data_IF_272273743634
#
_entry.id   IF_272273743634
#
_cell.length_a   1.000
_cell.length_b   1.000
_cell.length_c   1.000
_cell.angle_alpha   90.00
_cell.angle_beta   90.00
_cell.angle_gamma   90.00
#
_symmetry.space_group_name_H-M   'P 1'
#
loop_
_entity.id
_entity.type
_entity.pdbx_description
1 polymer ?
#
# COMPACT_ATOMS: atom_id res chain seq x y z
N UNK A 1 11.67 6.89 -12.77
CA UNK A 1 10.93 6.53 -11.62
C UNK A 1 11.78 6.57 -10.29
N UNK A 2 11.41 7.26 -9.59
CA UNK A 2 12.16 7.64 -8.23
C UNK A 2 12.38 6.42 -7.26
N UNK A 3 13.33 5.79 -6.73
CA UNK A 3 13.38 4.17 -6.27
C UNK A 3 13.83 5.62 -4.72
N UNK A 4 12.86 5.45 -3.55
CA UNK A 4 12.95 5.52 -2.45
C UNK A 4 14.07 4.32 -1.77
N UNK A 5 14.17 4.58 -0.80
CA UNK A 5 15.35 3.66 0.08
C UNK A 5 14.51 3.69 1.77
N UNK A 6 14.15 2.62 1.58
CA UNK A 6 14.45 1.64 3.30
C UNK A 6 15.71 1.09 3.69
N UNK A 7 15.30 1.08 5.63
CA UNK A 7 16.72 0.53 6.76
C UNK A 7 16.05 -0.52 7.11
N UNK A 8 16.32 -1.46 7.42
CA UNK A 8 16.77 -2.23 8.30
C UNK A 8 17.42 -2.21 9.16
N UNK A 9 17.11 -2.66 10.14
CA UNK A 9 18.01 -2.28 11.48
C UNK A 9 17.61 -3.68 12.66
N UNK A 10 18.36 -3.79 13.33
CA UNK A 10 18.22 -4.78 14.71
C UNK A 10 18.47 -3.87 15.95
N UNK A 11 17.13 -3.98 17.07
CA UNK A 11 18.23 -3.61 18.18
C UNK A 11 19.56 -4.51 19.12
N UNK A 12 20.00 -3.97 19.73
CA UNK A 12 21.71 -4.16 20.27
C UNK A 12 21.68 -5.80 20.72
N UNK A 13 20.68 -5.95 21.31
CA UNK A 13 20.04 -7.31 21.94
C UNK A 13 20.19 -8.29 20.77
N UNK A 14 19.73 -7.83 19.72
CA UNK A 14 19.20 -8.76 18.64
C UNK A 14 18.47 -9.42 18.82
N UNK A 15 17.03 -9.10 19.50
CA UNK A 15 15.71 -9.40 19.70
C UNK A 15 14.55 -8.29 19.24
N UNK A 16 14.98 -7.53 18.67
CA UNK A 16 13.89 -6.73 17.47
C UNK A 16 14.23 -6.17 16.37
N UNK A 17 13.54 -6.59 15.51
CA UNK A 17 14.28 -5.86 14.08
C UNK A 17 12.81 -4.77 13.86
N UNK A 18 13.71 -3.65 13.08
CA UNK A 18 13.17 -2.46 12.65
C UNK A 18 13.18 -1.97 11.23
N UNK A 19 12.12 -2.06 10.61
CA UNK A 19 12.41 -1.39 9.33
C UNK A 19 11.75 0.04 9.36
N UNK A 20 12.80 0.92 8.63
CA UNK A 20 12.49 2.35 8.87
C UNK A 20 12.08 3.02 7.05
N UNK A 21 11.29 4.07 6.82
CA UNK A 21 10.80 4.43 5.65
C UNK A 21 11.37 6.04 6.28
N UNK A 22 11.72 7.01 5.01
CA UNK A 22 11.80 8.23 5.15
C UNK A 22 10.94 8.62 3.25
N UNK A 23 9.42 9.54 3.53
CA UNK A 23 9.28 9.20 1.64
C UNK A 23 9.43 11.05 2.44
N UNK A 24 9.74 11.35 0.98
CA UNK A 24 9.10 13.09 1.03
C UNK A 24 7.54 12.86 0.82
N UNK A 25 6.99 14.10 1.60
CA UNK A 25 5.39 14.54 1.23
C UNK A 25 5.35 14.54 -0.27
N UNK A 26 6.12 15.06 -1.13
CA UNK A 26 5.87 15.19 -2.50
C UNK A 26 5.91 13.42 -3.20
N UNK A 27 6.68 12.69 -2.45
CA UNK A 27 5.84 11.08 -3.25
C UNK A 27 5.35 10.30 -2.57
N UNK A 28 4.02 10.84 -2.02
CA UNK A 28 2.59 10.33 -1.80
C UNK A 28 2.15 10.50 -2.80
N UNK A 29 1.67 9.45 -3.72
CA UNK A 29 1.17 9.85 -4.99
C UNK A 29 -0.24 10.63 -5.18
N UNK A 30 -0.19 11.09 -6.15
CA UNK A 30 -1.33 12.28 -6.61
C UNK A 30 -2.32 12.19 -6.40
N UNK A 31 -3.32 10.52 -6.51
CA UNK A 31 -4.16 9.91 -6.76
C UNK A 31 -4.74 9.33 -4.55
N UNK A 32 -4.07 9.67 -3.56
CA UNK A 32 -4.08 10.08 -2.58
C UNK A 32 -4.04 11.23 -1.81
N UNK A 33 -3.19 12.25 -2.44
CA UNK A 33 -3.40 13.47 -1.83
C UNK A 33 -4.52 14.30 -2.04
N UNK A 34 -5.11 13.70 -3.61
CA UNK A 34 -6.60 14.21 -4.50
C UNK A 34 -7.57 13.78 -3.78
N UNK A 35 -7.59 13.13 -2.84
CA UNK A 35 -9.03 12.36 -1.94
C UNK A 35 -9.36 13.54 -1.40
N UNK A 36 -10.85 13.54 -1.11
CA UNK A 36 -11.60 14.44 -1.04
C UNK A 36 -11.70 15.38 0.69
N UNK A 37 -11.54 14.43 1.35
CA UNK A 37 -11.35 14.15 2.91
C UNK A 37 -10.11 14.26 3.44
N UNK A 38 -9.61 15.28 4.07
CA UNK A 38 -8.31 15.57 4.75
C UNK A 38 -8.42 14.21 5.94
N UNK A 39 -9.00 14.09 6.47
CA UNK A 39 -8.50 12.84 7.58
C UNK A 39 -8.85 11.63 6.88
N UNK A 40 -9.41 11.47 5.47
CA UNK A 40 -9.58 9.94 4.87
C UNK A 40 -8.05 10.29 3.93
N UNK A 41 -7.18 11.01 3.31
CA UNK A 41 -6.32 11.45 2.70
C UNK A 41 -5.22 10.77 3.96
N UNK A 42 -5.42 11.15 4.99
CA UNK A 42 -4.25 11.16 6.19
C UNK A 42 -4.12 9.56 6.24
N UNK A 43 -5.45 9.25 6.54
CA UNK A 43 -5.84 7.71 6.81
C UNK A 43 -4.77 6.95 5.58
N UNK A 44 -5.14 7.11 4.66
CA UNK A 44 -4.69 6.17 3.59
C UNK A 44 -3.43 6.86 3.39
N UNK A 45 -2.50 7.69 3.38
CA UNK A 45 -1.42 7.65 3.66
C UNK A 45 -0.79 6.96 4.79
N UNK A 46 -1.18 6.94 5.99
CA UNK A 46 -0.51 6.17 7.02
C UNK A 46 -0.42 5.11 6.20
N UNK A 47 -1.40 4.13 5.96
CA UNK A 47 -1.44 2.75 5.85
C UNK A 47 -0.57 2.58 4.31
N UNK A 48 -0.36 3.78 3.72
CA UNK A 48 0.52 3.77 2.53
C UNK A 48 1.86 3.46 3.24
N UNK A 49 2.14 4.29 3.86
CA UNK A 49 3.94 4.36 4.78
C UNK A 49 4.06 3.11 5.81
N UNK A 50 3.34 2.77 5.91
CA UNK A 50 2.77 1.08 6.54
C UNK A 50 3.35 0.20 5.68
N UNK A 51 2.54 0.27 4.14
CA UNK A 51 2.95 -0.88 3.56
C UNK A 51 4.58 -0.24 3.20
N UNK A 52 5.14 0.52 2.78
CA UNK A 52 6.07 0.83 2.49
C UNK A 52 7.31 0.35 3.11
N UNK A 53 7.14 0.24 5.09
CA UNK A 53 8.46 -0.45 5.76
C UNK A 53 7.88 -2.01 5.79
N UNK A 54 6.63 -2.32 5.39
CA UNK A 54 6.14 -4.22 5.03
C UNK A 54 7.05 -4.27 3.66
N UNK A 55 7.37 -3.56 2.69
CA UNK A 55 8.17 -4.23 1.92
C UNK A 55 9.56 -4.45 2.27
N UNK A 56 10.14 -3.91 3.59
CA UNK A 56 11.32 -4.47 3.91
C UNK A 56 11.27 -6.16 4.45
N UNK A 57 9.95 -7.02 4.40
CA UNK A 57 9.91 -8.12 4.62
C UNK A 57 9.83 -9.25 3.10
N UNK A 58 9.59 -8.43 2.44
CA UNK A 58 9.35 -9.48 1.10
C UNK A 58 10.98 -9.59 0.37
N UNK A 59 11.23 -10.69 -0.15
CA UNK A 59 12.20 -10.78 -1.07
C UNK A 59 11.31 -10.47 -2.56
N UNK A 60 12.25 -10.60 -3.40
CA UNK A 60 11.81 -9.99 -4.75
C UNK A 60 10.78 -11.13 -5.51
N UNK A 61 10.07 -12.12 -5.21
CA UNK A 61 9.05 -12.43 -5.93
C UNK A 61 7.52 -12.57 -5.21
N UNK A 62 7.80 -12.67 -3.79
CA UNK A 62 6.74 -12.82 -2.88
C UNK A 62 6.10 -10.97 -2.79
N UNK A 63 4.63 -11.03 -2.66
CA UNK A 63 4.12 -10.21 -2.33
C UNK A 63 2.96 -10.22 -1.69
N UNK A 64 2.57 -8.90 -1.19
CA UNK A 64 1.42 -9.11 -0.01
C UNK A 64 0.39 -7.79 -0.74
N UNK A 65 -1.00 -8.34 -0.66
CA UNK A 65 -2.23 -7.54 -0.96
C UNK A 65 -3.25 -8.07 0.07
N UNK A 66 -3.39 -6.71 0.91
CA UNK A 66 -4.69 -5.99 1.98
C UNK A 66 -5.44 -5.64 0.92
N UNK A 67 -7.00 -5.94 1.84
CA UNK A 67 -7.92 -5.38 1.32
C UNK A 67 -9.03 -5.01 2.54
N UNK A 68 -9.04 -4.01 2.43
CA UNK A 68 -10.23 -3.54 3.53
C UNK A 68 -11.31 -3.21 3.37
N UNK A 69 -12.13 -3.80 3.36
CA UNK A 69 -13.82 -3.69 3.53
C UNK A 69 -14.85 -3.47 4.27
N UNK A 70 -15.05 -1.92 4.20
CA UNK A 70 -15.60 -0.98 5.79
C UNK A 70 -17.30 -1.37 4.97
N UNK A 71 -18.29 -1.59 5.90
CA UNK A 71 -19.25 -1.25 5.91
C UNK A 71 -20.18 -0.37 5.19
N UNK A 72 -21.08 -0.84 4.34
CA UNK A 72 -21.86 -0.14 3.50
C UNK A 72 -21.17 -1.19 2.14
N UNK A 73 -22.01 -1.07 0.88
CA UNK A 73 -21.46 -1.82 -0.52
C UNK A 73 -20.06 -0.73 -1.18
N UNK A 74 -19.39 -1.68 -1.54
CA UNK A 74 -17.96 -1.00 -2.24
C UNK A 74 -17.17 -0.15 -2.03
N UNK A 75 -17.20 -0.15 -0.45
CA UNK A 75 -15.85 0.70 0.07
C UNK A 75 -15.03 -0.08 0.04
N UNK A 76 -13.90 0.04 -0.25
CA UNK A 76 -12.95 -1.01 -0.17
C UNK A 76 -11.44 -0.02 -0.34
N UNK A 77 -10.48 -0.18 0.34
CA UNK A 77 -8.91 0.12 0.15
C UNK A 77 -8.08 -1.17 0.11
N UNK A 78 -7.73 -0.98 -0.61
CA UNK A 78 -6.56 -1.95 -1.52
C UNK A 78 -5.16 -1.19 -1.01
N UNK A 79 -4.37 -2.07 -0.49
CA UNK A 79 -2.90 -2.41 -0.61
C UNK A 79 -1.87 -2.61 -1.13
N UNK A 80 -1.15 -2.75 -2.13
CA UNK A 80 -0.35 -3.70 -2.70
C UNK A 80 0.84 -3.82 -2.53
N UNK A 81 1.67 -4.56 -2.13
CA UNK A 81 2.81 -4.51 -1.89
C UNK A 81 3.57 -5.36 -2.24
N UNK A 82 4.62 -5.41 -3.29
CA UNK A 82 5.69 -6.16 -4.45
C UNK A 82 7.09 -6.43 -3.73
N UNK A 83 7.91 -7.40 -3.96
CA UNK A 83 9.09 -7.53 -3.60
C UNK A 83 9.81 -7.06 -3.81
N UNK A 84 9.45 -6.69 -5.64
CA UNK A 84 10.29 -6.06 -6.86
C UNK A 84 10.06 -4.76 -6.35
N UNK A 85 9.70 -3.64 -5.48
CA UNK A 85 10.13 -2.72 -4.63
C UNK A 85 8.66 -1.92 -5.23
N UNK A 86 7.35 -2.18 -5.70
CA UNK A 86 6.40 -0.94 -5.97
C UNK A 86 5.06 -1.58 -4.68
N UNK A 87 5.16 -0.11 -4.35
CA UNK A 87 3.62 -0.14 -2.76
C UNK A 87 3.10 1.15 -3.49
N UNK A 88 1.66 0.78 -3.38
CA UNK A 88 0.83 1.30 -3.91
C UNK A 88 -0.41 0.99 -2.63
N UNK A 89 -1.35 2.12 -2.58
CA UNK A 89 -2.72 2.03 -2.04
C UNK A 89 -3.64 2.95 -3.03
N UNK A 90 -5.13 1.74 -3.11
CA UNK A 90 -6.17 2.44 -3.62
C UNK A 90 -7.57 2.54 -2.73
N UNK A 91 -7.97 3.51 -2.71
CA UNK A 91 -9.13 3.78 -2.53
C UNK A 91 -10.59 3.29 -3.34
N UNK A 92 -11.96 2.89 -3.17
CA UNK A 92 -12.50 2.61 -4.20
C UNK A 92 -13.05 4.11 -4.65
N UNK A 93 -13.59 4.59 -5.56
CA UNK A 93 -14.16 5.65 -5.76
C UNK A 93 -14.85 6.70 -5.16
N UNK A 94 -15.75 5.41 -4.60
CA UNK A 94 -16.77 5.91 -3.63
C UNK A 94 -16.24 6.33 -2.48
N UNK A 95 -14.89 6.05 -1.79
CA UNK A 95 -14.68 6.30 -0.58
C UNK A 95 -13.53 7.15 -0.82
N UNK A 96 -12.98 7.21 -2.46
CA UNK A 96 -12.13 8.76 -2.70
C UNK A 96 -13.17 10.13 -2.61
N UNK A 97 -13.98 9.85 -3.14
CA UNK A 97 -15.41 11.38 -2.66
C UNK A 97 -16.27 11.16 -1.92
N UNK A 98 -15.65 10.64 -0.91
CA UNK A 98 -17.31 10.66 0.49
C UNK A 98 -16.18 11.88 1.12
N UNK A 99 -16.98 12.81 1.80
CA UNK A 99 -16.76 13.93 2.37
C UNK A 99 -16.91 13.34 3.99
N UNK A 100 -16.67 12.07 3.95
CA UNK A 100 -17.09 11.54 5.79
C UNK A 100 -16.05 10.55 6.13
N UNK A 101 -15.59 10.91 7.44
CA UNK A 101 -14.69 10.48 7.57
C UNK A 101 -14.28 8.73 8.40
N UNK A 102 -13.45 8.24 8.47
CA UNK A 102 -13.60 6.85 8.55
C UNK A 102 -13.67 6.14 9.59
N UNK A 103 -13.87 7.47 10.70
CA UNK A 103 -14.76 6.88 11.85
C UNK A 103 -16.02 7.00 12.20
N UNK A 104 -17.22 7.87 10.81
CA UNK A 104 -18.89 7.86 10.97
C UNK A 104 -18.76 6.06 10.10
N UNK A 105 -17.84 6.07 9.02
CA UNK A 105 -18.02 4.35 8.53
C UNK A 105 -17.64 3.09 9.42
N UNK A 106 -16.98 3.41 10.43
CA UNK A 106 -16.91 2.48 11.45
C UNK A 106 -17.93 2.26 12.58
N UNK A 107 -18.68 3.31 13.26
CA UNK A 107 -19.58 3.52 14.12
C UNK A 107 -20.68 2.47 14.37
N UNK A 108 -21.01 1.78 13.29
CA UNK A 108 -22.12 0.71 13.44
C UNK A 108 -21.56 -0.66 13.26
N UNK A 109 -20.89 -1.16 12.46
CA UNK A 109 -20.26 -2.55 12.28
C UNK A 109 -18.97 -2.50 11.91
N UNK A 110 -18.22 -3.95 12.16
CA UNK A 110 -17.02 -3.96 12.08
C UNK A 110 -16.83 -4.04 10.20
N UNK A 111 -15.34 -3.51 10.01
CA UNK A 111 -14.99 -3.55 8.86
C UNK A 111 -14.12 -5.22 8.87
N UNK A 112 -13.82 -5.53 7.66
CA UNK A 112 -12.98 -6.78 7.14
C UNK A 112 -11.68 -6.22 6.77
N UNK A 113 -10.71 -7.17 7.19
CA UNK A 113 -9.06 -6.90 6.32
C UNK A 113 -9.02 -8.43 5.90
N UNK A 114 -8.93 -8.25 4.38
CA UNK A 114 -8.26 -9.51 3.62
C UNK A 114 -6.75 -9.11 3.61
N UNK A 115 -5.91 -10.49 3.55
CA UNK A 115 -4.62 -10.23 3.32
C UNK A 115 -4.65 -11.35 2.67
N UNK A 116 -3.49 -11.31 1.21
CA UNK A 116 -2.67 -12.54 0.02
C UNK A 116 -1.29 -12.28 0.74
N UNK A 117 -0.88 -13.03 0.97
CA UNK A 117 0.49 -13.24 0.75
C UNK A 117 1.20 -14.40 0.37
N UNK A 118 1.96 -14.16 -0.40
CA UNK A 118 2.84 -15.45 -1.76
C UNK A 118 3.38 -14.87 -2.11
N UNK A 119 4.12 -15.94 -3.43
CA UNK A 119 4.68 -15.65 -4.48
C UNK A 119 4.13 -16.70 -5.67
N UNK A 120 4.34 -16.38 -7.28
CA UNK A 120 3.41 -16.65 -7.98
C UNK A 120 4.70 -18.38 -8.60
N UNK A 121 5.84 -18.37 -7.68
CA UNK A 121 6.23 -20.11 -7.75
C UNK A 121 5.84 -20.70 -6.35
N UNK A 122 5.11 -20.80 -4.85
CA UNK A 122 5.28 -21.10 -3.79
C UNK A 122 4.41 -21.13 -2.74
N UNK A 123 3.03 -20.58 -4.36
CA UNK A 123 1.56 -20.91 -3.74
C UNK A 123 1.32 -19.09 -2.86
N UNK A 124 -0.18 -19.07 -2.39
CA UNK A 124 -0.58 -17.93 -1.64
C UNK A 124 -1.42 -18.50 -0.88
N UNK A 125 -1.25 -17.91 0.93
CA UNK A 125 -2.72 -17.75 1.60
C UNK A 125 -3.20 -16.43 1.99
N UNK A 126 -4.33 -16.40 2.72
CA UNK A 126 -5.24 -15.43 2.21
C UNK A 126 -5.57 -15.74 4.10
N UNK A 127 -5.69 -14.48 4.67
CA UNK A 127 -5.87 -14.55 6.07
C UNK A 127 -7.21 -13.21 5.95
N UNK A 128 -8.28 -13.32 6.70
CA UNK A 128 -9.19 -12.74 6.84
C UNK A 128 -9.85 -12.12 8.33
N UNK A 129 -10.08 -10.96 8.63
CA UNK A 129 -9.94 -11.02 10.53
C UNK A 129 -10.97 -9.85 10.09
N UNK A 130 -12.19 -9.78 11.36
CA UNK A 130 -12.57 -8.54 11.63
C UNK A 130 -11.68 -7.35 12.31
N UNK A 131 -12.25 -6.01 12.15
CA UNK A 131 -11.84 -4.70 12.75
C UNK A 131 -12.59 -4.01 13.52
N UNK A 132 -12.45 -3.16 14.15
CA UNK A 132 -12.84 -1.90 14.49
C UNK A 132 -12.04 -0.57 14.84
N UNK A 133 -10.68 -0.83 15.12
CA UNK A 133 -9.48 0.23 14.51
C UNK A 133 -9.90 1.20 13.75
N UNK A 134 -9.80 2.13 13.95
CA UNK A 134 -9.63 3.86 12.66
C UNK A 134 -8.26 4.22 12.97
N UNK A 135 -7.25 3.96 13.73
CA UNK A 135 -5.80 4.01 13.20
C UNK A 135 -5.16 3.85 12.42
N UNK A 136 -4.67 3.90 11.83
CA UNK A 136 -4.00 2.94 10.04
C UNK A 136 -3.14 2.08 10.88
N UNK A 137 -2.14 1.92 11.93
CA UNK A 137 -1.14 1.90 12.74
C UNK A 137 -1.52 0.76 12.98
N UNK A 138 -2.72 0.43 13.78
CA UNK A 138 -3.33 -0.03 14.96
C UNK A 138 -3.72 -1.59 14.28
N UNK A 139 -4.77 -0.67 12.80
CA UNK A 139 -5.19 -1.81 12.20
C UNK A 139 -4.07 -2.74 11.11
N UNK A 140 -2.74 -2.52 10.84
CA UNK A 140 -2.09 -3.60 10.50
C UNK A 140 -1.43 -4.12 11.58
N UNK A 141 -1.19 -3.81 12.59
CA UNK A 141 -0.22 -4.06 13.97
C UNK A 141 -2.20 -5.31 14.31
N UNK A 142 -3.32 -4.81 14.33
CA UNK A 142 -4.01 -6.14 14.61
C UNK A 142 -4.18 -7.38 13.37
N UNK A 143 -3.63 -6.83 12.44
CA UNK A 143 -3.68 -7.97 11.16
C UNK A 143 -2.48 -8.76 11.67
N UNK A 144 -1.62 -8.44 12.14
CA UNK A 144 -0.51 -8.94 12.20
C UNK A 144 -0.42 -9.86 13.91
N UNK A 145 -1.26 -9.50 14.59
CA UNK A 145 -1.62 -10.08 15.95
C UNK A 145 -1.95 -11.56 15.46
N UNK A 146 -3.27 -11.00 14.77
CA UNK A 146 -4.63 -12.21 14.83
C UNK A 146 -3.99 -13.16 13.30
N UNK A 147 -3.45 -12.67 12.54
CA UNK A 147 -3.30 -13.40 11.38
C UNK A 147 -1.33 -13.88 11.36
N UNK A 148 -0.33 -13.11 12.04
CA UNK A 148 1.21 -14.07 11.76
C UNK A 148 1.67 -14.46 12.92
N UNK A 149 0.61 -13.89 14.23
CA UNK A 149 0.76 -14.19 15.58
C UNK A 149 2.26 -14.00 15.98
N UNK A 150 2.86 -13.18 15.00
CA UNK A 150 4.19 -11.80 15.66
C UNK A 150 3.86 -10.92 16.70
N UNK A 151 4.29 -10.36 17.55
CA UNK A 151 4.44 -9.20 17.99
C UNK A 151 5.23 -8.01 17.47
N UNK A 152 4.17 -7.49 16.32
CA UNK A 152 4.48 -6.12 15.56
C UNK A 152 3.90 -4.95 15.55
N UNK A 153 4.65 -3.79 15.80
CA UNK A 153 4.08 -2.33 15.73
C UNK A 153 4.47 -1.62 14.99
N UNK A 154 3.51 -1.13 14.26
CA UNK A 154 3.88 0.23 13.63
C UNK A 154 3.63 1.54 14.08
N UNK A 155 4.39 2.52 13.70
CA UNK A 155 4.32 4.27 13.94
C UNK A 155 4.47 5.24 12.48
N UNK A 156 3.97 6.16 12.42
CA UNK A 156 3.45 6.49 11.42
C UNK A 156 3.33 8.48 11.51
N UNK A 157 4.06 8.97 10.81
CA UNK A 157 4.18 10.45 11.73
C UNK A 157 4.81 11.03 10.23
N UNK A 158 4.48 12.50 10.49
CA UNK A 158 5.02 13.28 9.21
C UNK A 158 6.09 14.32 10.06
N UNK A 159 7.31 14.99 9.72
CA UNK A 159 8.22 15.35 10.36
C UNK A 159 9.03 16.43 8.97
N UNK A 160 9.30 17.54 9.43
CA UNK A 160 10.14 18.52 8.34
C UNK A 160 9.58 18.11 6.75
N UNK A 161 8.72 18.30 6.36
CA UNK A 161 8.19 17.49 5.12
C UNK A 161 8.47 16.30 4.44
N UNK A 162 8.64 15.32 5.32
CA UNK A 162 8.61 13.86 4.98
C UNK A 162 7.82 12.83 5.96
N UNK A 163 7.58 12.01 5.35
CA UNK A 163 6.26 10.88 6.01
C UNK A 163 7.53 10.00 6.75
N UNK A 164 7.58 9.21 7.72
CA UNK A 164 8.80 8.64 8.52
C UNK A 164 7.95 7.27 8.68
N UNK A 165 7.92 6.16 9.14
CA UNK A 165 7.28 4.91 9.14
C UNK A 165 8.15 4.61 9.57
N UNK A 166 7.75 3.55 10.32
CA UNK A 166 8.28 2.39 11.46
C UNK A 166 7.50 1.40 11.40
N UNK A 167 8.13 -0.12 11.16
CA UNK A 167 7.98 -1.47 11.48
C UNK A 167 8.41 -2.01 13.00
N UNK A 168 7.96 -2.07 13.76
CA UNK A 168 8.97 -2.83 14.82
C UNK A 168 8.12 -4.21 14.96
N UNK A 169 9.49 -5.11 15.04
CA UNK A 169 8.55 -6.76 15.04
C UNK A 169 9.92 -7.31 16.11
N UNK A 170 8.98 -8.11 16.81
CA UNK A 170 9.59 -9.28 17.77
C UNK A 170 10.61 -10.09 17.16
N UNK A 171 11.39 -10.93 17.61
CA UNK A 171 12.10 -12.08 16.65
C UNK A 171 11.85 -13.28 18.46
N UNK A 172 12.32 -14.62 17.59
CA UNK A 172 12.20 -15.10 19.08
C UNK A 172 13.40 -14.79 19.76
N UNK A 173 12.99 -14.59 21.48
CA UNK A 173 13.95 -14.43 22.26
C UNK A 173 13.64 -13.14 22.93
N UNK A 174 12.66 -12.33 22.46
CA UNK A 174 12.36 -10.62 22.54
C UNK A 174 11.39 -10.77 23.96
N UNK A 175 11.58 -10.05 24.84
CA UNK A 175 10.97 -9.73 25.70
C UNK A 175 9.70 -9.44 25.78
N UNK A 176 8.52 -9.24 26.38
CA UNK A 176 6.95 -9.21 26.24
C UNK A 176 7.05 -7.72 26.67
N UNK A 177 6.32 -6.63 25.52
CA UNK A 177 6.09 -5.56 25.82
C UNK A 177 7.27 -5.14 25.52
N UNK A 178 8.69 -5.54 24.50
CA UNK A 178 10.03 -4.51 23.69
C UNK A 178 9.31 -3.91 22.85
N UNK A 179 8.87 -4.37 21.76
CA UNK A 179 7.87 -4.07 20.82
C UNK A 179 7.09 -2.38 21.05
N UNK A 180 6.46 -2.56 22.07
CA UNK A 180 5.54 -1.35 22.92
C UNK A 180 6.51 -0.50 23.37
N UNK A 181 7.49 -0.73 24.22
CA UNK A 181 8.59 -0.02 24.68
C UNK A 181 8.65 0.67 23.82
N UNK A 182 9.75 0.20 22.36
CA UNK A 182 10.31 0.87 21.20
C UNK A 182 9.51 2.02 20.55
N UNK A 183 8.35 1.30 20.30
CA UNK A 183 7.34 2.34 19.93
C UNK A 183 6.82 3.46 21.09
N UNK A 184 6.88 3.32 22.08
CA UNK A 184 6.77 4.26 23.32
C UNK A 184 8.13 5.38 23.35
N UNK A 185 9.65 4.84 23.14
CA UNK A 185 10.23 5.38 22.79
C UNK A 185 10.35 6.42 21.94
N UNK A 186 10.03 6.05 20.52
CA UNK A 186 10.16 6.78 19.56
C UNK A 186 9.24 8.06 19.54
N UNK A 187 8.13 7.47 19.88
CA UNK A 187 7.01 8.75 19.87
C UNK A 187 8.09 9.61 20.87
N UNK A 188 7.87 9.45 21.94
CA UNK A 188 8.84 10.18 22.94
C UNK A 188 10.13 11.07 22.33
N UNK A 189 10.72 10.19 21.52
CA UNK A 189 12.40 10.67 21.09
C UNK A 189 11.94 11.60 19.56
N UNK A 190 10.48 11.62 19.19
CA UNK A 190 10.22 12.38 18.28
C UNK A 190 9.76 13.63 18.45
N UNK A 191 8.66 13.84 19.66
CA UNK A 191 8.19 14.68 20.28
C UNK A 191 9.31 15.85 21.05
N UNK A 192 10.15 15.44 21.63
CA UNK A 192 11.29 15.28 21.84
C UNK A 192 12.56 16.39 21.31
N UNK A 193 12.65 15.77 20.14
CA UNK A 193 13.92 16.18 19.08
C UNK A 193 14.69 14.99 19.32
N UNK A 194 14.87 14.10 19.94
CA UNK A 194 15.50 13.15 20.36
C UNK A 194 16.03 11.77 19.70
N UNK A 195 15.37 11.58 18.03
CA UNK A 195 15.23 10.82 16.98
C UNK A 195 16.31 9.60 17.06
N UNK A 196 17.56 11.40 16.35
CA UNK A 196 18.65 10.75 15.85
C UNK A 196 19.52 9.75 17.16
N UNK A 197 19.22 10.46 18.70
CA UNK A 197 20.08 9.27 19.61
C UNK A 197 19.84 8.22 19.65
N UNK A 198 18.17 8.47 20.22
CA UNK A 198 17.40 7.04 20.23
C UNK A 198 17.81 5.68 19.35
N UNK A 199 17.94 6.25 17.79
CA UNK A 199 18.47 5.18 16.23
C UNK A 199 19.61 5.02 16.56
N UNK A 200 20.50 5.57 17.37
CA UNK A 200 22.17 5.24 17.33
C UNK A 200 22.31 4.03 17.71
N UNK A 201 21.47 3.36 18.72
CA UNK A 201 22.19 2.37 19.64
C UNK A 201 21.96 0.75 18.37
N UNK A 202 20.97 1.37 17.02
CA UNK A 202 20.44 0.42 16.38
C UNK A 202 21.46 -0.14 15.56
N UNK A 203 21.59 -1.60 15.28
CA UNK A 203 22.50 -1.84 13.76
C UNK A 203 22.10 -2.24 13.06
N UNK A 204 22.80 -1.71 12.39
CA UNK A 204 22.03 -1.44 10.35
C UNK A 204 22.48 -2.98 9.99
N UNK A 205 21.31 -2.94 9.32
CA UNK A 205 21.63 -4.57 8.30
C UNK A 205 21.61 -4.17 6.80
N UNK A 206 20.44 -3.67 6.02
CA UNK A 206 21.02 -3.55 4.47
C UNK A 206 19.87 -2.57 5.03
N UNK A 207 19.73 -1.94 3.20
CA UNK A 207 18.79 -1.24 2.63
C UNK A 207 17.97 -2.41 1.59
N UNK A 208 16.28 -1.34 1.68
CA UNK A 208 15.63 -2.27 0.71
C UNK A 208 14.97 -0.58 0.16
N UNK A 209 14.52 -1.37 -1.15
CA UNK A 209 14.10 -0.14 -2.44
C UNK A 209 13.27 -0.44 -2.57
N UNK A 210 11.97 0.68 -3.01
CA UNK A 210 10.45 1.25 -3.15
C UNK A 210 10.32 2.11 -3.87
N UNK A 211 9.22 2.16 -4.76
CA UNK A 211 8.33 3.33 -5.15
C UNK A 211 7.04 3.20 -4.99
N UNK A 212 6.50 4.62 -4.78
CA UNK A 212 5.06 4.28 -4.74
C UNK A 212 4.56 5.16 -5.93
N UNK A 213 5.52 4.86 -6.97
CA UNK A 213 5.41 5.56 -8.37
C UNK A 213 4.59 4.27 -9.34
N UNK A 214 3.14 4.10 -9.82
CA UNK A 214 2.84 3.46 -10.46
C UNK A 214 3.54 3.71 -11.89
N UNK A 215 4.05 2.43 -12.64
CA UNK A 215 4.75 1.94 -13.68
C UNK A 215 3.79 2.15 -14.86
N UNK A 216 1.84 2.02 -14.90
CA UNK A 216 1.23 2.33 -15.97
C UNK A 216 1.52 2.82 -16.73
N UNK A 217 0.67 2.18 -18.07
CA UNK A 217 1.28 2.95 -19.23
C UNK A 217 -0.12 3.22 -20.36
N UNK A 218 -0.44 3.75 -21.28
CA UNK A 218 -1.92 3.98 -21.94
C UNK A 218 -1.55 2.69 -22.86
N UNK A 219 -0.46 2.14 -23.22
CA UNK A 219 -0.13 1.11 -23.88
C UNK A 219 0.05 -0.12 -23.40
N UNK A 220 0.20 -0.38 -22.07
CA UNK A 220 0.19 -1.26 -21.32
C UNK A 220 -1.35 -1.73 -21.20
N UNK A 221 -2.24 -1.02 -21.35
CA UNK A 221 -3.56 -0.98 -21.06
C UNK A 221 -4.17 -0.99 -22.09
N UNK A 222 -3.77 -0.50 -23.23
CA UNK A 222 -4.50 -0.51 -24.76
C UNK A 222 -4.13 -2.24 -24.88
N UNK A 223 -2.94 -3.02 -24.49
CA UNK A 223 -2.73 -4.27 -25.04
C UNK A 223 -4.01 -5.04 -24.31
N UNK A 224 -4.55 -4.59 -23.30
CA UNK A 224 -5.84 -5.35 -22.31
C UNK A 224 -6.93 -5.16 -23.17
N UNK A 225 -7.11 -4.18 -23.64
CA UNK A 225 -8.65 -4.18 -24.75
C UNK A 225 -8.43 -5.34 -25.76
N UNK A 226 -7.21 -5.54 -26.00
CA UNK A 226 -6.98 -6.48 -27.33
C UNK A 226 -7.70 -8.11 -26.91
N UNK A 227 -7.78 -8.32 -25.11
CA UNK A 227 -8.02 -9.01 -24.72
C UNK A 227 -9.82 -9.18 -24.88
N UNK A 228 -10.28 -8.19 -24.89
CA UNK A 228 -11.64 -8.10 -25.60
C UNK A 228 -12.17 -8.87 -26.00
N UNK A 229 -13.69 -9.25 -26.71
CA UNK A 229 -14.37 -9.55 -27.89
C UNK A 229 -14.12 -8.77 -28.59
N UNK A 230 -13.70 -9.31 -29.85
CA UNK A 230 -13.05 -8.40 -31.06
C UNK A 230 -14.19 -7.69 -31.64
N UNK A 231 -15.46 -8.53 -31.67
CA UNK A 231 -16.81 -7.99 -31.80
C UNK A 231 -17.23 -6.93 -31.38
N UNK A 232 -16.69 -6.63 -30.09
CA UNK A 232 -17.14 -5.73 -29.07
C UNK A 232 -16.25 -4.02 -28.92
N UNK A 233 -15.02 -4.33 -29.43
CA UNK A 233 -14.12 -3.33 -30.21
C UNK A 233 -14.42 -2.84 -31.56
N UNK A 234 -14.79 -3.63 -32.73
CA UNK A 234 -14.88 -3.41 -33.92
C UNK A 234 -15.93 -2.61 -33.61
N UNK A 235 -17.30 -2.98 -32.72
CA UNK A 235 -18.80 -2.23 -32.36
C UNK A 235 -18.40 -0.95 -32.08
N UNK A 236 -17.71 -0.52 -31.24
CA UNK A 236 -17.23 0.62 -30.95
C UNK A 236 -16.68 1.20 -31.72
N UNK A 237 -15.70 0.50 -32.44
CA UNK A 237 -14.78 1.81 -33.65
C UNK A 237 -16.23 2.06 -34.33
N UNK A 238 -16.96 1.09 -35.28
CA UNK A 238 -17.91 1.45 -35.96
C UNK A 238 -18.89 2.32 -35.16
N UNK A 239 -19.50 2.73 -34.05
CA UNK A 239 -20.15 3.47 -33.57
C UNK A 239 -19.71 4.63 -32.89
N UNK A 240 -18.38 5.02 -33.33
CA UNK A 240 -17.55 5.97 -32.77
C UNK A 240 -17.81 5.97 -31.05
N UNK A 241 -17.58 5.32 -30.49
CA UNK A 241 -17.89 5.21 -29.10
C UNK A 241 -16.17 4.88 -28.57
N UNK A 242 -15.89 5.77 -27.82
CA UNK A 242 -14.65 5.67 -27.16
C UNK A 242 -14.73 4.53 -25.63
N UNK A 243 -13.92 3.87 -25.48
CA UNK A 243 -13.53 3.15 -24.42
C UNK A 243 -12.61 3.60 -23.26
N UNK A 244 -12.86 3.48 -22.25
CA UNK A 244 -12.24 3.15 -20.74
C UNK A 244 -11.54 2.38 -20.35
N UNK A 245 -10.09 1.76 -19.88
CA UNK A 245 -9.71 1.32 -19.02
C UNK A 245 -9.26 2.14 -17.50
N UNK A 246 -9.20 1.01 -16.83
CA UNK A 246 -8.36 1.77 -15.31
C UNK A 246 -7.52 0.94 -14.77
N UNK A 247 -6.72 1.69 -14.85
CA UNK A 247 -5.54 0.82 -13.88
C UNK A 247 -5.93 0.22 -12.34
N UNK A 248 -5.93 -0.68 -11.74
CA UNK A 248 -6.44 -1.48 -11.03
C UNK A 248 -5.33 -1.27 -9.54
N UNK A 249 -4.30 -0.90 -10.00
CA UNK A 249 -3.16 -0.57 -8.76
C UNK A 249 -3.18 0.94 -8.56
N UNK A 250 -3.77 2.47 -9.59
CA UNK A 250 -3.52 3.55 -8.66
C UNK A 250 -4.74 4.05 -9.33
N UNK A 251 -5.96 3.56 -9.59
CA UNK A 251 -7.17 4.11 -10.58
C UNK A 251 -6.74 5.00 -11.67
N UNK A 252 -5.59 5.27 -12.43
CA UNK A 252 -5.38 5.93 -13.54
C UNK A 252 -6.44 5.90 -14.54
N UNK A 253 -7.11 6.45 -14.71
CA UNK A 253 -8.36 6.39 -16.22
C UNK A 253 -7.20 6.65 -17.45
N UNK A 254 -7.44 5.62 -18.28
CA UNK A 254 -6.72 5.75 -20.09
C UNK A 254 -8.19 5.60 -20.66
N UNK A 255 -8.07 6.54 -21.77
CA UNK A 255 -9.35 6.75 -22.64
C UNK A 255 -8.51 6.46 -24.19
N UNK A 256 -9.80 5.90 -24.59
CA UNK A 256 -8.83 5.33 -26.35
C UNK A 256 -10.11 5.71 -27.68
N UNK A 257 -9.94 6.54 -28.05
CA UNK A 257 -10.74 7.12 -28.98
C UNK A 257 -10.64 5.65 -30.14
N UNK A 258 -12.52 5.66 -30.89
CA UNK A 258 -12.48 5.04 -32.11
C UNK A 258 -11.04 4.64 -32.79
N UNK A 259 -9.94 5.90 -33.24
CA UNK A 259 -9.20 5.89 -34.39
C UNK A 259 -7.77 5.21 -33.30
N UNK A 260 -7.82 5.14 -31.96
CA UNK A 260 -6.63 4.51 -31.59
C UNK A 260 -7.05 3.33 -31.15
N UNK A 261 -8.29 3.17 -30.95
CA UNK A 261 -8.97 1.39 -31.06
C UNK A 261 -8.51 0.43 -32.78
N UNK A 262 -8.71 1.43 -33.39
CA UNK A 262 -8.57 0.98 -34.77
C UNK A 262 -6.79 0.69 -34.98
N UNK A 263 -6.04 1.55 -34.74
CA UNK A 263 -4.71 1.45 -34.84
C UNK A 263 -4.39 0.01 -34.07
N UNK A 264 -4.80 -0.01 -32.32
CA UNK A 264 -4.88 -1.32 -31.38
C UNK A 264 -4.66 -2.33 -32.67
N UNK A 265 -6.05 -2.55 -33.25
CA UNK A 265 -6.47 -3.78 -33.54
C UNK A 265 -5.65 -4.19 -34.86
N UNK A 266 -5.43 -2.82 -35.70
CA UNK A 266 -4.24 -2.84 -36.38
C UNK A 266 -3.04 -3.17 -36.33
N UNK A 267 -2.40 -3.34 -35.25
CA UNK A 267 -1.48 -3.98 -34.55
C UNK A 267 -1.40 -5.65 -34.24
N UNK A 268 -2.29 -5.53 -33.79
CA UNK A 268 -2.56 -6.96 -32.89
C UNK A 268 -2.57 -8.38 -34.24
N UNK A 269 -2.52 -7.60 -35.59
CA UNK A 269 -2.58 -8.77 -36.63
C UNK A 269 -1.17 -9.09 -36.82
N UNK A 270 -0.26 -8.15 -36.32
CA UNK A 270 1.15 -8.86 -37.01
C UNK A 270 2.19 -9.16 -35.32
N UNK A 271 1.22 -9.68 -34.73
CA UNK A 271 1.74 -9.83 -33.40
C UNK A 271 1.64 -11.74 -32.45
N UNK A 272 1.15 -12.27 -34.16
CA UNK A 272 0.50 -13.90 -34.01
C UNK A 272 1.57 -14.52 -34.62
#
# INVERSE_FOLDING_TARGET
MKNLTGKKFLTANKTVRIYKVEIPCASVPSHVTNYSNDEFKLFCTKLLISGCSMKGLLNDYQRISIRMKFPGTSNTISISIEGSGFVNILASERLASLETSVNKLMRKKEAILTATQGSNNFGQSTSTIPFNETDPDKIIQHYFQQSEQIDTAFYTHSFKGHWIGYMVQALPGADVGEVEKIISNLKFSHSEGHLQQFEADWLFLTNFFFTTECYCTKEMYGQLLLSWSHTDLIDSIENKRSEETVCTSCGKKYHYTPEELSLLLGRGKYSS
#
